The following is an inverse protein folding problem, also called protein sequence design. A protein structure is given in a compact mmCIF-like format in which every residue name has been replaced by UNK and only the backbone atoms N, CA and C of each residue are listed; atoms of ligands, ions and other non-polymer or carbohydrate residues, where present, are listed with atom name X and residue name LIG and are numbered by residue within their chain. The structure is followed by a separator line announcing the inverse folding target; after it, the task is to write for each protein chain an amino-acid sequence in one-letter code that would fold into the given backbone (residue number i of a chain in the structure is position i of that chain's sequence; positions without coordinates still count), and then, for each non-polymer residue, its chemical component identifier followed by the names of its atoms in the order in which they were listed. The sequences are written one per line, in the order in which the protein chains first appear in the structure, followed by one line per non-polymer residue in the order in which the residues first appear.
data_IF_661760300139
#
_entry.id   IF_661760300139
#
_cell.length_a   1.000
_cell.length_b   1.000
_cell.length_c   1.000
_cell.angle_alpha   90.00
_cell.angle_beta   90.00
_cell.angle_gamma   90.00
#
_symmetry.space_group_name_H-M   'P 1'
#
loop_
_entity.id
_entity.type
_entity.pdbx_description
1 polymer ?
#
# COMPACT_ATOMS: atom_id res chain seq x y z
N UNK A 1 10.91 22.47 -49.47
CA UNK A 1 11.21 20.40 -48.71
C UNK A 1 11.14 21.50 -47.23
N UNK A 2 11.87 22.51 -46.75
CA UNK A 2 12.13 22.81 -45.03
C UNK A 2 11.09 23.45 -44.53
N UNK A 3 10.10 23.89 -45.07
CA UNK A 3 8.85 24.39 -44.21
C UNK A 3 7.42 23.29 -44.12
N UNK A 4 7.62 21.95 -45.16
CA UNK A 4 6.42 20.82 -44.43
C UNK A 4 7.30 20.26 -42.99
N UNK A 5 8.56 20.33 -43.20
CA UNK A 5 8.77 19.00 -41.93
C UNK A 5 8.65 20.30 -40.70
N UNK A 6 8.78 21.33 -40.56
CA UNK A 6 8.28 22.94 -39.58
C UNK A 6 7.34 22.32 -39.18
N UNK A 7 6.28 22.72 -40.56
CA UNK A 7 4.53 22.42 -39.75
C UNK A 7 4.44 20.91 -39.33
N UNK A 8 4.90 19.86 -39.58
CA UNK A 8 4.54 18.51 -38.68
C UNK A 8 5.38 18.73 -37.40
N UNK A 9 6.66 19.08 -37.01
CA UNK A 9 6.87 18.92 -35.86
C UNK A 9 6.32 20.16 -34.81
N UNK A 10 5.22 20.68 -35.39
CA UNK A 10 4.23 21.57 -34.52
C UNK A 10 2.59 20.90 -34.61
N UNK A 11 2.39 20.58 -35.50
CA UNK A 11 1.08 19.87 -35.69
C UNK A 11 0.95 19.12 -34.68
N UNK A 12 1.95 17.79 -34.71
CA UNK A 12 1.77 16.44 -34.20
C UNK A 12 1.63 16.16 -32.76
N UNK A 13 2.28 17.21 -31.70
CA UNK A 13 1.77 17.37 -30.36
C UNK A 13 0.76 17.27 -29.88
N UNK A 14 -0.46 18.45 -30.78
CA UNK A 14 -1.46 18.40 -30.34
C UNK A 14 -2.48 17.53 -30.86
N UNK A 15 -1.93 16.40 -31.84
CA UNK A 15 -3.32 15.39 -31.96
C UNK A 15 -3.65 14.27 -30.27
N UNK A 16 -4.40 14.38 -30.20
CA UNK A 16 -5.70 14.19 -29.21
C UNK A 16 -4.43 12.60 -29.03
N UNK A 17 -4.93 11.90 -30.07
CA UNK A 17 -3.95 10.11 -30.22
C UNK A 17 -2.25 10.56 -29.47
N UNK A 18 -2.05 11.50 -29.90
CA UNK A 18 -0.43 11.74 -29.48
C UNK A 18 -0.28 12.03 -27.91
N UNK A 19 -1.08 13.25 -27.12
CA UNK A 19 -1.23 13.29 -26.00
C UNK A 19 -1.60 12.24 -25.14
N UNK A 20 -2.88 11.19 -25.68
CA UNK A 20 -3.18 10.43 -24.64
C UNK A 20 -1.92 9.19 -24.63
N UNK A 21 -1.30 9.08 -26.06
CA UNK A 21 -0.11 8.36 -25.52
C UNK A 21 0.89 8.87 -24.78
N UNK A 22 1.40 9.67 -24.76
CA UNK A 22 2.14 10.68 -24.02
C UNK A 22 1.72 10.53 -22.23
N UNK A 23 0.38 10.80 -22.35
CA UNK A 23 0.39 11.06 -20.86
C UNK A 23 -0.28 9.28 -20.51
N UNK A 24 -0.45 8.26 -20.99
CA UNK A 24 -0.47 7.20 -20.46
C UNK A 24 0.97 6.14 -20.44
N UNK A 25 2.11 6.78 -21.42
CA UNK A 25 3.54 6.64 -20.78
C UNK A 25 3.82 7.38 -19.38
N UNK A 26 3.69 8.55 -19.68
CA UNK A 26 3.57 9.07 -18.33
C UNK A 26 3.33 8.23 -17.13
N UNK A 27 1.93 7.85 -17.06
CA UNK A 27 1.47 7.16 -15.50
C UNK A 27 1.51 5.77 -15.55
N UNK A 28 1.89 5.09 -16.58
CA UNK A 28 3.09 4.01 -16.80
C UNK A 28 4.18 4.41 -15.86
N UNK A 29 5.13 5.04 -16.33
CA UNK A 29 6.20 5.44 -15.81
C UNK A 29 6.47 5.56 -14.11
N UNK A 30 5.16 6.83 -13.46
CA UNK A 30 4.20 6.48 -12.66
C UNK A 30 4.19 4.78 -11.48
N UNK A 31 3.57 4.51 -12.28
CA UNK A 31 3.00 3.18 -11.70
C UNK A 31 4.55 2.54 -11.11
N UNK A 32 5.71 1.87 -12.35
CA UNK A 32 6.72 1.48 -12.57
C UNK A 32 7.68 1.87 -11.29
N UNK A 33 7.61 3.40 -11.39
CA UNK A 33 8.64 3.90 -10.20
C UNK A 33 7.91 3.35 -8.49
N UNK A 34 6.89 4.10 -8.60
CA UNK A 34 6.16 3.32 -7.31
C UNK A 34 6.37 2.03 -6.82
N UNK A 35 5.94 1.21 -7.74
CA UNK A 35 6.23 -0.44 -7.51
C UNK A 35 8.11 -0.32 -7.22
N UNK A 36 8.76 -0.27 -7.81
CA UNK A 36 10.64 -0.36 -7.65
C UNK A 36 10.65 0.33 -6.12
N UNK A 37 10.10 1.65 -5.90
CA UNK A 37 10.30 2.09 -4.43
C UNK A 37 10.01 1.48 -3.33
N UNK A 38 8.38 0.72 -3.71
CA UNK A 38 7.98 -0.28 -2.18
C UNK A 38 8.58 -1.82 -2.52
N UNK A 39 9.43 -1.96 -3.91
CA UNK A 39 9.71 -3.58 -3.21
C UNK A 39 11.31 -2.95 -2.43
N UNK A 40 11.73 -1.83 -3.15
CA UNK A 40 12.99 -1.34 -2.31
C UNK A 40 12.81 -1.60 -1.14
N UNK A 41 11.97 -0.91 -0.40
CA UNK A 41 11.78 -0.75 0.97
C UNK A 41 11.40 -2.22 1.31
N UNK A 42 10.29 -3.39 1.04
CA UNK A 42 10.33 -4.31 1.41
C UNK A 42 11.60 -5.04 1.27
N UNK A 43 12.51 -5.27 0.43
CA UNK A 43 14.01 -5.77 0.68
C UNK A 43 14.80 -4.98 2.05
N UNK A 44 14.89 -3.80 2.04
CA UNK A 44 15.42 -3.46 3.27
C UNK A 44 14.67 -3.79 4.59
N UNK A 45 13.55 -4.08 4.59
CA UNK A 45 12.47 -4.16 5.80
C UNK A 45 13.21 -6.32 6.06
N UNK A 46 12.75 -6.90 4.73
CA UNK A 46 13.13 -8.03 5.21
C UNK A 46 14.85 -8.63 4.86
N UNK A 47 15.74 -7.60 4.92
CA UNK A 47 17.28 -7.81 4.90
C UNK A 47 17.16 -8.63 3.87
N UNK A 48 16.85 -8.19 2.64
CA UNK A 48 17.29 -8.58 1.44
C UNK A 48 16.40 -9.39 0.09
N UNK A 49 16.71 -9.12 -1.03
CA UNK A 49 15.65 -9.83 -2.02
C UNK A 49 15.14 -10.65 -2.07
N UNK A 50 16.35 -11.86 -1.57
CA UNK A 50 16.28 -13.31 -1.72
C UNK A 50 15.20 -14.25 -0.83
N UNK A 51 15.34 -13.38 0.29
CA UNK A 51 14.28 -13.83 1.54
C UNK A 51 12.82 -12.90 1.32
N UNK A 52 12.44 -12.62 -0.04
CA UNK A 52 11.31 -11.50 0.24
C UNK A 52 11.03 -12.34 -0.97
N UNK A 53 11.90 -12.56 -2.46
CA UNK A 53 11.95 -13.69 -3.16
C UNK A 53 10.91 -15.44 -2.81
N UNK A 54 11.29 -15.36 -1.71
CA UNK A 54 10.57 -16.91 -0.96
C UNK A 54 9.71 -16.73 -0.40
N UNK A 55 9.03 -16.03 -0.23
CA UNK A 55 8.00 -15.25 0.74
C UNK A 55 6.31 -15.73 -0.10
N UNK A 56 5.11 -16.30 0.14
CA UNK A 56 4.06 -16.31 -0.60
C UNK A 56 3.72 -15.37 -0.97
N UNK A 57 3.84 -14.50 -0.09
CA UNK A 57 3.56 -12.85 -0.44
C UNK A 57 3.98 -12.18 -2.02
N UNK A 58 5.19 -12.25 -2.10
CA UNK A 58 5.85 -11.93 -3.40
C UNK A 58 5.31 -13.30 -4.23
N UNK A 59 5.16 -14.53 -4.23
CA UNK A 59 4.53 -14.96 -5.32
C UNK A 59 2.68 -14.73 -5.73
N UNK A 60 2.00 -14.03 -4.58
CA UNK A 60 0.82 -13.60 -4.83
C UNK A 60 1.18 -12.33 -6.11
N UNK A 61 2.02 -11.48 -5.73
CA UNK A 61 2.04 -9.94 -6.17
C UNK A 61 2.25 -10.38 -7.78
N UNK A 62 3.51 -11.28 -7.69
CA UNK A 62 3.98 -11.86 -9.18
C UNK A 62 3.17 -12.09 -10.00
N UNK A 63 2.06 -13.07 -9.71
CA UNK A 63 0.70 -13.53 -10.34
C UNK A 63 0.23 -12.19 -10.36
N UNK A 64 -0.44 -11.11 -9.82
CA UNK A 64 -0.92 -9.70 -10.29
C UNK A 64 -0.19 -9.20 -11.08
N UNK A 65 1.23 -9.02 -11.27
CA UNK A 65 2.11 -8.48 -12.34
C UNK A 65 2.22 -9.30 -14.10
N UNK A 66 1.80 -10.71 -13.56
CA UNK A 66 1.46 -11.42 -14.99
C UNK A 66 0.32 -11.45 -15.13
N UNK A 67 -0.45 -11.77 -14.46
CA UNK A 67 -2.43 -11.58 -15.28
C UNK A 67 -2.47 -9.72 -15.94
N UNK A 68 -1.83 -8.63 -14.75
CA UNK A 68 -2.01 -7.10 -15.65
C UNK A 68 -1.12 -7.51 -16.87
N UNK A 69 0.23 -7.93 -17.20
CA UNK A 69 0.92 -8.18 -18.24
C UNK A 69 0.03 -8.92 -19.62
N UNK A 70 -0.58 -9.93 -19.44
CA UNK A 70 -1.91 -10.39 -20.55
C UNK A 70 -3.13 -9.32 -20.49
N UNK A 71 -3.39 -8.77 -19.49
CA UNK A 71 -5.05 -7.59 -20.06
C UNK A 71 -4.17 -6.97 -20.65
N UNK A 72 -3.05 -6.12 -20.32
CA UNK A 72 -2.12 -5.27 -21.33
C UNK A 72 -2.46 -5.76 -23.11
N UNK A 73 -1.98 -6.99 -23.26
CA UNK A 73 -1.78 -7.68 -24.63
C UNK A 73 -2.94 -7.57 -24.97
N UNK A 74 -4.32 -7.95 -24.53
CA UNK A 74 -5.57 -7.89 -24.51
C UNK A 74 -6.20 -6.77 -25.02
N UNK A 75 -5.97 -5.71 -24.35
CA UNK A 75 -6.06 -3.93 -24.48
C UNK A 75 -5.31 -3.78 -25.87
N UNK A 76 -4.51 -4.45 -26.43
CA UNK A 76 -3.57 -3.66 -27.16
C UNK A 76 -4.67 -4.54 -28.88
N UNK A 77 -5.79 -5.73 -28.64
CA UNK A 77 -5.92 -5.87 -29.50
C UNK A 77 -6.82 -6.03 -30.48
N UNK A 78 -7.33 -5.17 -31.91
CA UNK A 78 -8.00 -4.74 -32.41
C UNK A 78 -9.82 -4.53 -32.13
N UNK A 79 -10.06 -5.60 -31.63
CA UNK A 79 -11.42 -6.16 -31.24
C UNK A 79 -11.39 -6.26 -29.74
N UNK A 80 -11.07 -6.25 -29.07
CA UNK A 80 -11.09 -6.41 -27.47
C UNK A 80 -12.09 -5.25 -26.83
N UNK A 81 -13.01 -5.64 -25.86
CA UNK A 81 -13.25 -4.73 -24.99
C UNK A 81 -12.67 -4.14 -24.15
N UNK A 82 -11.37 -4.88 -23.64
CA UNK A 82 -11.37 -4.34 -22.49
C UNK A 82 -10.36 -2.94 -23.09
N UNK A 83 -10.53 -2.32 -22.10
CA UNK A 83 -9.58 -0.61 -22.70
C UNK A 83 -8.30 -0.98 -21.87
N UNK A 84 -7.45 0.03 -22.10
CA UNK A 84 -6.04 0.20 -22.04
C UNK A 84 -6.02 0.52 -20.01
N UNK A 85 -7.15 1.75 -19.98
CA UNK A 85 -7.48 2.41 -18.79
C UNK A 85 -8.04 1.04 -17.79
N UNK A 86 -8.77 0.07 -18.12
CA UNK A 86 -8.82 -0.68 -17.40
C UNK A 86 -8.12 -1.47 -17.00
N UNK A 87 -6.97 -2.33 -18.05
CA UNK A 87 -5.72 -2.68 -17.82
C UNK A 87 -4.51 -1.48 -16.72
N UNK A 88 -4.65 -0.57 -16.96
CA UNK A 88 -4.05 0.26 -15.57
C UNK A 88 -4.23 0.17 -14.56
N UNK A 89 -5.92 -0.04 -14.68
CA UNK A 89 -6.28 0.15 -13.55
C UNK A 89 -5.61 -1.35 -12.55
N UNK A 90 -5.85 -2.25 -13.05
CA UNK A 90 -5.32 -3.75 -12.52
C UNK A 90 -3.58 -3.86 -12.38
N UNK A 91 -3.30 -3.30 -13.32
CA UNK A 91 -1.78 -3.10 -13.21
C UNK A 91 -1.21 -2.12 -11.58
N UNK A 92 -2.16 -1.10 -11.20
CA UNK A 92 -2.38 -0.51 -10.19
C UNK A 92 -2.31 -1.07 -8.51
N UNK A 93 -3.48 -2.25 -9.15
CA UNK A 93 -3.46 -3.16 -7.87
C UNK A 93 -2.18 -3.92 -7.41
N UNK A 94 -1.47 -4.13 -7.90
CA UNK A 94 0.35 -4.91 -8.11
C UNK A 94 0.93 -4.01 -7.03
N UNK A 95 0.86 -2.46 -7.45
CA UNK A 95 1.35 -1.64 -6.52
C UNK A 95 1.29 -1.47 -5.58
N UNK A 96 -0.55 -1.27 -4.88
CA UNK A 96 -1.50 -1.22 -4.01
C UNK A 96 -1.29 -2.54 -3.00
N UNK A 97 -0.57 -3.65 -3.61
CA UNK A 97 -0.93 -4.67 -3.16
C UNK A 97 0.37 -4.83 -2.03
N UNK A 98 1.47 -4.14 -2.95
CA UNK A 98 2.79 -3.79 -2.39
C UNK A 98 2.61 -3.09 -0.96
N UNK A 99 2.23 -1.67 -1.22
CA UNK A 99 2.34 -1.13 -0.08
C UNK A 99 1.35 -1.52 1.00
N UNK A 100 0.04 -2.36 1.09
CA UNK A 100 -0.87 -2.95 1.69
C UNK A 100 0.63 -3.89 2.65
N UNK A 101 1.18 -4.98 1.99
CA UNK A 101 2.44 -5.76 2.16
C UNK A 101 3.32 -4.93 3.05
N UNK A 102 4.10 -3.90 2.66
CA UNK A 102 4.44 -3.16 3.63
C UNK A 102 3.71 -2.27 4.80
N UNK A 103 2.33 -1.61 4.66
CA UNK A 103 1.99 -1.48 5.68
C UNK A 103 1.88 -2.80 7.27
N UNK A 104 1.22 -3.84 6.52
CA UNK A 104 1.25 -5.18 7.63
C UNK A 104 2.46 -5.17 7.87
N UNK A 105 3.83 -5.21 7.33
CA UNK A 105 5.08 -5.58 8.18
C UNK A 105 5.07 -4.27 8.88
N UNK A 106 5.08 -3.54 8.90
CA UNK A 106 5.57 -1.91 9.57
C UNK A 106 4.26 -1.98 10.87
N UNK A 107 2.96 -2.42 10.68
CA UNK A 107 2.48 -2.73 11.82
C UNK A 107 2.69 -3.62 13.07
N UNK A 108 2.69 -4.73 12.20
CA UNK A 108 3.15 -6.08 12.77
C UNK A 108 4.63 -5.14 13.64
N UNK A 109 5.78 -5.09 13.17
CA UNK A 109 6.75 -4.53 13.90
C UNK A 109 6.31 -3.58 15.32
N UNK A 110 5.78 -2.95 14.93
CA UNK A 110 5.17 -1.73 15.97
C UNK A 110 4.24 -3.03 17.41
N UNK A 111 3.88 -3.72 16.67
CA UNK A 111 2.83 -4.00 17.40
C UNK A 111 3.69 -5.50 18.51
N UNK A 112 4.41 -5.58 17.91
CA UNK A 112 5.53 -6.51 18.28
C UNK A 112 6.60 -6.04 19.84
N UNK A 113 7.00 -4.94 19.63
CA UNK A 113 7.60 -4.08 20.50
C UNK A 113 6.98 -3.94 21.72
N UNK A 114 6.29 -5.06 22.44
CA UNK A 114 5.80 -5.10 23.39
C UNK A 114 5.60 -4.09 24.40
N UNK A 115 5.05 -3.01 24.43
CA UNK A 115 4.88 -1.89 24.75
C UNK A 115 3.09 -2.24 25.18
N UNK A 116 2.58 -3.04 24.41
CA UNK A 116 1.19 -2.94 24.93
C UNK A 116 0.88 -3.40 26.50
N UNK A 117 1.60 -4.66 26.80
CA UNK A 117 1.51 -5.09 27.71
C UNK A 117 1.99 -4.23 28.96
N UNK A 118 2.97 -3.01 28.61
CA UNK A 118 3.18 -2.45 29.48
C UNK A 118 2.58 -1.17 29.67
N UNK A 119 1.80 -0.90 28.78
CA UNK A 119 1.00 0.14 28.33
C UNK A 119 -0.45 -0.02 29.33
N UNK A 120 -0.71 -1.32 29.34
CA UNK A 120 -2.17 -1.72 29.90
C UNK A 120 -1.83 -1.60 31.52
N UNK A 121 -0.66 -2.45 31.96
CA UNK A 121 -0.39 -2.57 33.15
C UNK A 121 -0.05 -1.09 33.75
N UNK A 122 0.60 0.01 33.08
CA UNK A 122 0.62 1.31 33.45
C UNK A 122 -0.39 2.01 33.77
N UNK A 123 -1.48 1.74 32.71
CA UNK A 123 -3.17 2.72 33.24
C UNK A 123 -3.69 1.71 34.02
N UNK A 124 -3.81 0.27 34.47
CA UNK A 124 -4.76 0.13 35.79
C UNK A 124 -3.90 0.20 36.76
N UNK A 125 -2.88 0.88 37.18
CA UNK A 125 -1.75 1.58 38.24
C UNK A 125 -2.33 2.94 38.34
N UNK A 126 -2.36 3.54 36.87
CA UNK A 126 -2.74 4.75 37.22
C UNK A 126 -4.30 5.25 37.73
N UNK A 127 -5.34 3.66 37.40
CA UNK A 127 -6.87 4.34 37.49
C UNK A 127 -7.02 3.61 38.86
N UNK A 128 -5.91 2.59 39.60
CA UNK A 128 -5.95 1.95 41.11
C UNK A 128 -5.42 3.08 41.47
N UNK A 129 -4.19 4.12 41.38
CA UNK A 129 -3.70 4.90 42.21
C UNK A 129 -4.85 6.65 42.01
N UNK A 130 -5.76 6.39 41.41
CA UNK A 130 -6.69 7.62 41.19
C UNK A 130 -7.56 7.45 41.55
N UNK A 131 -8.51 6.08 42.24
CA UNK A 131 -9.43 5.67 42.83
C UNK A 131 -9.44 5.89 44.14
N UNK A 132 -7.87 5.75 44.57
CA UNK A 132 -7.31 5.81 46.36
C UNK A 132 -7.03 7.42 46.71
N UNK A 133 -7.38 8.19 45.77
CA UNK A 133 -6.56 9.62 45.70
C UNK A 133 -7.97 10.80 45.93
N UNK A 134 -8.75 11.56 46.73
CA UNK A 134 -9.11 12.78 46.47
C UNK A 134 -9.36 13.44 45.79
N UNK A 135 -10.31 14.18 45.11
CA UNK A 135 -10.42 15.01 43.93
C UNK A 135 -9.78 16.44 44.16
N UNK A 136 -9.55 16.86 45.57
CA UNK A 136 -9.12 17.77 46.76
C UNK A 136 -7.62 18.04 46.53
N UNK A 137 -6.91 16.44 46.23
CA UNK A 137 -5.44 16.14 46.57
C UNK A 137 -4.83 16.81 45.22
N UNK A 138 -3.40 17.38 45.03
CA UNK A 138 -2.89 18.15 44.09
C UNK A 138 -2.20 16.95 43.08
N UNK A 139 -2.22 16.08 43.77
CA UNK A 139 -1.78 14.56 43.04
C UNK A 139 -2.88 13.85 42.01
N UNK A 140 -3.98 14.34 42.36
CA UNK A 140 -5.38 13.99 41.68
C UNK A 140 -5.21 14.36 40.08
N UNK A 141 -5.06 15.49 39.68
CA UNK A 141 -4.27 16.05 38.54
C UNK A 141 -3.39 15.92 37.57
N UNK A 142 -2.37 14.99 38.39
CA UNK A 142 -1.48 14.56 37.56
C UNK A 142 -1.51 13.08 36.95
N UNK A 143 -2.25 12.25 38.19
CA UNK A 143 -2.93 11.16 38.35
C UNK A 143 -4.13 10.82 37.04
N UNK A 144 -4.60 11.97 37.33
CA UNK A 144 -5.57 11.95 35.79
C UNK A 144 -5.26 12.20 34.72
N UNK A 145 -3.86 12.66 34.28
CA UNK A 145 -3.80 13.28 33.29
C UNK A 145 -2.90 12.01 32.66
N UNK A 146 -2.01 11.75 33.64
CA UNK A 146 -1.12 10.04 33.02
C UNK A 146 -2.41 8.88 33.02
N UNK A 147 -3.19 8.88 33.63
CA UNK A 147 -4.32 7.90 33.04
C UNK A 147 -4.88 8.16 31.70
N UNK A 148 -5.09 9.47 31.46
CA UNK A 148 -5.38 10.16 30.03
C UNK A 148 -4.34 9.40 28.84
N UNK A 149 -3.18 10.07 29.30
CA UNK A 149 -2.06 9.69 28.58
C UNK A 149 -2.01 8.11 28.01
N UNK A 150 -1.99 7.23 28.97
CA UNK A 150 -1.90 5.76 28.68
C UNK A 150 -3.43 5.09 27.96
N UNK A 151 -4.60 6.06 28.29
CA UNK A 151 -5.82 5.36 27.92
C UNK A 151 -4.94 5.95 26.07
N UNK A 152 -4.85 6.91 25.63
CA UNK A 152 -4.68 7.43 24.61
C UNK A 152 -3.54 6.65 23.68
N UNK A 153 -2.90 6.15 24.91
CA UNK A 153 -1.69 4.95 23.53
C UNK A 153 -2.71 3.26 23.59
N UNK A 154 -3.34 3.25 24.92
CA UNK A 154 -3.86 1.88 24.57
C UNK A 154 -4.82 1.92 23.26
N UNK A 155 -5.76 2.91 23.22
CA UNK A 155 -6.61 3.31 22.21
C UNK A 155 -5.77 3.00 20.54
N UNK A 156 -4.43 3.61 20.76
CA UNK A 156 -3.93 3.89 19.31
C UNK A 156 -3.31 2.31 19.26
N UNK A 157 -2.98 1.42 20.10
CA UNK A 157 -2.73 0.28 19.50
C UNK A 157 -4.04 -0.43 19.28
N UNK A 158 -5.34 0.00 19.78
CA UNK A 158 -6.35 -1.35 19.18
C UNK A 158 -7.28 -0.72 18.33
N UNK A 159 -6.74 0.48 17.66
CA UNK A 159 -6.71 1.16 16.28
C UNK A 159 -5.65 -0.05 15.35
N UNK A 160 -4.62 0.31 15.71
CA UNK A 160 -3.48 -0.21 14.71
C UNK A 160 -3.54 -1.80 14.80
N UNK A 161 -4.43 -2.35 15.63
CA UNK A 161 -4.56 -3.67 15.61
C UNK A 161 -5.84 -4.19 14.57
N UNK A 162 -7.17 -3.34 14.51
CA UNK A 162 -8.11 -3.19 14.03
C UNK A 162 -7.29 -2.92 12.34
N UNK A 163 -6.83 -1.85 12.27
CA UNK A 163 -6.47 -1.46 10.69
C UNK A 163 -5.35 -2.70 10.21
N UNK A 164 -4.46 -3.94 11.04
CA UNK A 164 -3.92 -4.77 10.30
C UNK A 164 -4.98 -5.66 10.12
N UNK A 165 -6.00 -6.12 10.19
CA UNK A 165 -6.77 -7.20 10.34
C UNK A 165 -7.46 -7.03 8.74
N UNK A 166 -7.51 -5.50 8.68
CA UNK A 166 -8.33 -5.10 7.49
C UNK A 166 -7.05 -5.28 6.47
N UNK A 167 -6.02 -4.74 6.34
CA UNK A 167 -4.64 -5.29 5.31
C UNK A 167 -4.63 -6.44 5.24
N UNK A 168 -4.71 -7.37 6.53
CA UNK A 168 -4.22 -8.85 6.23
C UNK A 168 -5.95 -9.35 5.59
N UNK A 169 -7.00 -8.60 5.43
CA UNK A 169 -7.99 -9.14 4.84
C UNK A 169 -7.78 -9.06 3.13
N UNK A 170 -7.47 -8.00 2.85
CA UNK A 170 -7.18 -7.16 1.42
C UNK A 170 -6.00 -7.89 0.89
N UNK A 171 -4.70 -8.00 1.53
CA UNK A 171 -4.45 -8.79 1.10
C UNK A 171 -4.38 -10.33 0.98
N UNK A 172 -5.18 -10.84 1.09
CA UNK A 172 -5.74 -12.59 0.82
C UNK A 172 -7.13 -11.71 -0.45
N UNK A 173 -7.97 -10.72 -0.23
CA UNK A 173 -9.00 -10.44 -1.36
C UNK A 173 -8.11 -10.25 -2.79
N UNK A 174 -7.56 -8.54 -2.62
CA UNK A 174 -7.07 -8.01 -3.79
C UNK A 174 -6.77 -9.56 -4.74
N UNK A 175 -5.20 -10.37 -4.62
CA UNK A 175 -5.69 -11.33 -5.64
C UNK A 175 -6.57 -12.31 -6.21
N UNK A 176 -7.68 -12.59 -5.39
CA UNK A 176 -8.50 -13.37 -6.15
C UNK A 176 -9.20 -12.39 -6.77
N UNK A 177 -9.17 -11.12 -6.51
CA UNK A 177 -10.21 -10.36 -7.44
C UNK A 177 -9.59 -10.26 -8.77
N UNK A 178 -8.21 -10.02 -8.71
CA UNK A 178 -7.14 -9.75 -9.91
C UNK A 178 -7.42 -10.98 -10.71
N UNK A 179 -7.62 -12.15 -10.31
CA UNK A 179 -7.46 -13.43 -10.99
C UNK A 179 -9.35 -13.57 -11.34
N UNK A 180 -10.18 -12.82 -10.64
CA UNK A 180 -11.56 -13.31 -11.34
C UNK A 180 -11.94 -12.35 -12.41
N UNK A 181 -11.20 -11.13 -12.34
CA UNK A 181 -11.31 -10.12 -13.54
C UNK A 181 -10.14 -10.59 -14.64
N UNK A 182 -9.50 -11.51 -14.63
CA UNK A 182 -8.20 -12.25 -15.63
C UNK A 182 -9.43 -13.17 -16.03
N UNK A 183 -9.31 -13.54 -15.73
CA UNK A 183 -10.52 -15.15 -15.74
C UNK A 183 -11.51 -14.60 -16.97
N UNK A 184 -12.47 -13.10 -16.39
CA UNK A 184 -13.37 -13.04 -17.03
C UNK A 184 -13.11 -12.90 -18.24
N UNK A 185 -11.87 -11.56 -18.36
CA UNK A 185 -11.70 -11.27 -19.45
C UNK A 185 -10.75 -12.06 -20.64
N UNK A 186 -10.58 -13.18 -20.13
CA UNK A 186 -9.84 -14.12 -20.97
C UNK A 186 -11.00 -15.15 -21.61
N UNK A 187 -11.79 -15.39 -20.70
CA UNK A 187 -13.13 -15.93 -21.42
C UNK A 187 -13.59 -15.15 -22.49
N UNK A 188 -14.09 -13.71 -22.49
CA UNK A 188 -14.68 -13.72 -23.35
C UNK A 188 -14.39 -12.05 -23.53
N UNK A 189 -12.73 -11.87 -24.40
CA UNK A 189 -12.25 -10.56 -24.46
C UNK A 189 -13.07 -9.86 -25.46
N UNK A 190 -13.71 -10.18 -26.29
CA UNK A 190 -14.70 -9.80 -27.52
C UNK A 190 -16.14 -9.15 -27.12
N UNK A 191 -16.52 -10.14 -25.49
CA UNK A 191 -17.82 -9.77 -25.44
C UNK A 191 -18.53 -8.18 -25.39
N UNK A 192 -19.83 -7.74 -25.72
CA UNK A 192 -19.88 -6.49 -25.57
C UNK A 192 -20.50 -6.17 -23.95
N UNK A 193 -20.90 -7.36 -23.09
CA UNK A 193 -21.15 -7.22 -21.58
C UNK A 193 -20.05 -7.33 -20.88
N UNK A 194 -18.65 -7.30 -21.03
CA UNK A 194 -17.53 -7.37 -20.42
C UNK A 194 -17.51 -6.35 -20.01
N UNK A 195 -17.37 -4.80 -20.57
CA UNK A 195 -17.36 -3.81 -19.73
C UNK A 195 -17.94 -2.94 -18.68
N UNK A 196 -19.46 -3.77 -18.75
CA UNK A 196 -20.41 -3.48 -17.87
C UNK A 196 -20.08 -4.18 -16.31
N UNK A 197 -19.34 -5.37 -16.14
CA UNK A 197 -19.09 -6.80 -15.14
C UNK A 197 -17.57 -6.10 -15.07
N UNK A 198 -16.56 -5.71 -16.31
CA UNK A 198 -15.51 -5.03 -15.18
C UNK A 198 -15.74 -3.93 -14.64
N UNK A 199 -16.66 -3.11 -14.90
CA UNK A 199 -16.83 -1.91 -13.90
C UNK A 199 -17.25 -2.16 -12.52
N UNK A 200 -18.02 -3.49 -12.69
CA UNK A 200 -18.50 -3.98 -10.99
C UNK A 200 -17.15 -3.88 -10.57
N UNK A 201 -16.33 -5.19 -10.94
CA UNK A 201 -15.34 -5.80 -10.57
C UNK A 201 -14.06 -5.03 -10.37
N UNK A 202 -14.04 -3.77 -11.05
CA UNK A 202 -13.01 -2.65 -11.19
C UNK A 202 -13.45 -1.69 -10.09
N UNK A 203 -14.91 -1.46 -9.95
CA UNK A 203 -15.00 -0.97 -8.27
C UNK A 203 -14.96 -1.10 -7.41
N UNK A 204 -14.35 -2.45 -6.89
CA UNK A 204 -13.82 -2.90 -5.81
C UNK A 204 -12.86 -2.97 -5.80
N UNK A 205 -11.61 -3.07 -6.84
CA UNK A 205 -10.26 -2.23 -6.43
C UNK A 205 -10.17 -0.75 -6.15
N UNK A 206 -11.22 -0.10 -6.31
CA UNK A 206 -11.01 1.45 -5.96
C UNK A 206 -11.47 1.28 -4.62
N UNK A 207 -12.31 0.72 -3.68
CA UNK A 207 -12.98 0.80 -2.74
C UNK A 207 -11.29 0.57 -1.72
N UNK A 208 -10.45 -0.24 -1.73
CA UNK A 208 -9.14 -0.63 -1.45
C UNK A 208 -8.44 0.31 -1.64
N UNK A 209 -8.36 1.16 -2.97
CA UNK A 209 -7.77 2.43 -2.52
C UNK A 209 -8.19 3.57 -1.58
N UNK A 210 -9.38 3.54 -1.41
CA UNK A 210 -10.04 4.25 -0.34
C UNK A 210 -9.24 4.05 0.86
N UNK A 211 -9.30 2.98 1.45
CA UNK A 211 -8.70 2.53 2.38
C UNK A 211 -6.84 2.69 2.81
N UNK A 212 -6.59 2.56 1.57
CA UNK A 212 -5.03 3.05 1.59
C UNK A 212 -4.51 4.71 1.37
N UNK A 213 -5.57 5.01 1.39
CA UNK A 213 -5.69 7.13 1.37
C UNK A 213 -6.11 7.16 3.08
N UNK A 214 -6.91 6.83 3.60
CA UNK A 214 -8.07 6.95 4.94
C UNK A 214 -6.08 6.16 5.78
N UNK A 215 -5.49 5.52 5.31
CA UNK A 215 -3.69 5.26 6.04
C UNK A 215 -2.84 6.24 5.89
N UNK A 216 -2.82 6.47 5.16
CA UNK A 216 -1.80 7.80 4.48
C UNK A 216 -2.14 8.89 5.05
N UNK A 217 -3.84 9.61 5.45
CA UNK A 217 -4.22 10.66 6.02
C UNK A 217 -4.15 10.60 6.99
N UNK A 218 -4.90 9.68 8.00
CA UNK A 218 -5.14 9.00 9.53
C UNK A 218 -3.48 8.82 10.57
N UNK A 219 -2.92 9.49 10.46
CA UNK A 219 -1.80 9.71 11.60
C UNK A 219 -0.53 8.49 11.34
N UNK A 220 -0.60 7.94 9.99
CA UNK A 220 0.84 7.55 9.83
C UNK A 220 1.81 8.58 9.37
N UNK A 221 1.74 9.72 10.16
CA UNK A 221 3.03 10.57 10.25
C UNK A 221 3.92 10.09 9.30
N UNK A 222 4.34 10.89 8.30
CA UNK A 222 5.13 11.52 7.27
C UNK A 222 6.21 10.71 7.70
N UNK A 223 6.70 11.07 9.16
CA UNK A 223 7.82 11.11 9.86
C UNK A 223 8.16 9.78 10.65
N UNK A 224 7.05 8.80 10.66
CA UNK A 224 7.04 7.58 10.94
C UNK A 224 7.33 6.97 10.45
N UNK A 225 7.46 6.86 8.75
CA UNK A 225 7.80 6.44 7.37
C UNK A 225 9.55 7.09 7.29
N UNK A 226 9.91 8.33 7.21
CA UNK A 226 10.77 8.50 7.44
C UNK A 226 12.00 7.91 8.66
N UNK A 227 11.52 7.50 9.73
CA UNK A 227 12.17 7.40 11.26
C UNK A 227 12.33 5.84 11.09
N UNK A 228 11.28 5.26 10.12
CA UNK A 228 11.43 3.31 9.83
C UNK A 228 12.68 3.07 8.89
N UNK A 229 12.29 3.71 7.91
CA UNK A 229 13.82 3.61 6.93
C UNK A 229 14.74 4.00 7.48
N UNK A 230 15.21 4.90 8.41
CA UNK A 230 16.38 5.20 9.30
C UNK A 230 16.74 4.87 10.40
N UNK A 231 15.83 3.93 11.06
CA UNK A 231 15.97 3.03 12.02
C UNK A 231 16.18 1.65 11.28
N UNK A 232 15.56 1.13 10.27
CA UNK A 232 16.17 -0.21 9.05
C UNK A 232 17.62 0.31 8.41
N UNK A 233 18.16 1.77 8.37
CA UNK A 233 19.24 1.85 7.84
C UNK A 233 20.26 1.71 8.81
N UNK A 234 19.93 2.46 10.00
CA UNK A 234 20.78 2.23 11.05
C UNK A 234 21.14 1.16 11.28
N UNK A 235 20.34 -0.02 11.98
CA UNK A 235 20.05 -1.30 12.29
C UNK A 235 21.10 -2.31 11.42
N UNK A 236 20.96 -2.13 9.95
CA UNK A 236 21.61 -2.38 8.79
C UNK A 236 23.41 -2.43 8.62
N UNK A 237 23.14 -1.38 9.05
CA UNK A 237 24.98 -0.64 9.49
C UNK A 237 25.84 -1.04 10.60
N UNK A 238 24.87 -1.15 11.53
CA UNK A 238 25.08 -2.11 13.01
C UNK A 238 25.48 -3.21 12.67
N UNK A 239 24.83 -4.45 11.53
CA UNK A 239 24.95 -5.56 11.50
C UNK A 239 26.25 -5.69 10.24
N UNK A 240 26.52 -4.57 9.79
CA UNK A 240 27.51 -5.03 8.62
C UNK A 240 28.49 -4.43 9.70
N UNK A 241 28.70 -3.54 10.19
CA UNK A 241 29.82 -2.82 11.43
C UNK A 241 30.07 -4.49 12.16
N UNK A 242 29.35 -4.96 12.78
CA UNK A 242 29.37 -6.26 13.66
C UNK A 242 30.00 -7.48 12.78
N UNK A 243 29.54 -7.99 11.28
CA UNK A 243 30.41 -8.96 10.67
C UNK A 243 31.33 -8.80 9.91
N UNK A 244 32.50 -7.06 10.37
CA UNK A 244 33.53 -7.07 9.96
C UNK A 244 34.25 -6.66 11.23
N UNK A 245 34.01 -7.49 12.16
CA UNK A 245 34.85 -7.53 13.20
C UNK A 245 35.15 -9.10 14.09
#
# INVERSE_FOLDING_TARGET
LGTVQVLTALVVPDLPSFRSKIDRTARRSGIDQRRAQLQQELFVLHGGMERVMGMAMWQKYQAIVERSTVLYRIAGEAQSQLSYDDAERVDKASVDYLALWLAEVTIKDRLRSGEEATVDRRLRDAERSLAEVEESDPRYKHLKMARDDYLAIAQRHDNLGARRMSIEAALVSLPDQVEEIYQMVVASPYSSVLGSKLGESLSWLQLEEDIELELSQNDLDSDYFKTGAAGAQARAARQTARAAK
#
